data_IF_065368136245
#
_entry.id   IF_065368136245
#
_cell.length_a   1.000
_cell.length_b   1.000
_cell.length_c   1.000
_cell.angle_alpha   90.00
_cell.angle_beta   90.00
_cell.angle_gamma   90.00
#
_symmetry.space_group_name_H-M   'P 1'
#
loop_
_entity.id
_entity.type
_entity.pdbx_description
1 polymer ?
#
# COMPACT_ATOMS: atom_id res chain seq x y z
N UNK A 1 23.24 -3.56 -19.19
CA UNK A 1 23.03 -2.86 -20.75
C UNK A 1 21.88 -3.38 -20.30
N UNK A 2 21.36 -1.94 -20.84
CA UNK A 2 19.70 -2.10 -21.32
C UNK A 2 19.68 -0.59 -21.01
N UNK A 3 19.75 0.38 -22.74
CA UNK A 3 19.67 1.63 -23.27
C UNK A 3 18.16 2.66 -22.77
N UNK A 4 18.20 3.54 -22.00
CA UNK A 4 17.06 4.38 -22.04
C UNK A 4 17.15 5.36 -22.89
N UNK A 5 16.82 5.11 -23.78
CA UNK A 5 16.30 6.04 -25.59
C UNK A 5 15.95 7.65 -25.05
N UNK A 6 16.69 8.65 -24.87
CA UNK A 6 15.61 9.73 -24.95
C UNK A 6 14.80 10.35 -26.04
N UNK A 7 14.67 9.60 -26.94
CA UNK A 7 13.81 10.15 -28.40
C UNK A 7 11.92 10.13 -28.27
N UNK A 8 11.73 9.47 -26.93
CA UNK A 8 9.94 8.90 -27.35
C UNK A 8 9.06 10.14 -26.59
N UNK A 9 9.94 11.28 -26.00
CA UNK A 9 8.75 12.29 -25.05
C UNK A 9 8.69 13.42 -25.86
N UNK A 10 8.92 13.44 -26.95
CA UNK A 10 8.83 14.85 -27.88
C UNK A 10 7.18 14.80 -28.48
N UNK A 11 6.68 13.29 -28.87
CA UNK A 11 5.50 13.57 -29.62
C UNK A 11 4.21 13.30 -29.17
N UNK A 12 3.65 13.19 -28.01
CA UNK A 12 2.44 13.06 -27.69
C UNK A 12 1.72 14.84 -27.52
N UNK A 13 2.58 15.99 -27.12
CA UNK A 13 2.02 17.12 -26.88
C UNK A 13 1.66 17.79 -28.04
N UNK A 14 0.65 17.21 -28.96
CA UNK A 14 0.19 18.13 -30.06
C UNK A 14 -1.36 17.11 -30.91
N UNK A 15 -2.22 17.49 -29.65
CA UNK A 15 -3.43 17.50 -30.16
C UNK A 15 -3.89 18.56 -29.72
N UNK A 16 -5.00 19.46 -29.93
CA UNK A 16 -5.61 19.90 -29.69
C UNK A 16 -6.95 19.34 -29.82
N UNK A 17 -7.73 19.08 -28.93
CA UNK A 17 -9.54 18.36 -28.66
C UNK A 17 -10.51 19.64 -28.98
N UNK A 18 -10.55 20.02 -30.55
CA UNK A 18 -11.31 20.93 -30.94
C UNK A 18 -12.71 20.33 -31.60
N UNK A 19 -13.72 20.08 -31.19
CA UNK A 19 -15.46 19.60 -31.83
C UNK A 19 -15.92 18.56 -32.13
N UNK A 20 -16.15 18.12 -31.37
CA UNK A 20 -18.26 17.97 -31.26
C UNK A 20 -19.01 16.94 -29.98
N UNK A 21 -19.79 17.47 -30.01
CA UNK A 21 -21.04 16.58 -29.16
C UNK A 21 -21.07 15.05 -29.35
N UNK A 22 -20.85 14.54 -28.07
CA UNK A 22 -21.21 13.21 -27.49
C UNK A 22 -21.76 13.37 -26.27
N UNK A 23 -22.97 13.26 -26.56
CA UNK A 23 -23.75 13.33 -24.84
C UNK A 23 -23.25 12.00 -24.28
N UNK A 24 -22.75 11.52 -23.24
CA UNK A 24 -22.98 10.42 -22.02
C UNK A 24 -21.23 10.64 -21.43
N UNK A 25 -21.39 11.14 -20.39
CA UNK A 25 -20.49 10.48 -18.88
C UNK A 25 -21.79 11.34 -17.65
N UNK A 26 -22.14 10.83 -17.24
CA UNK A 26 -22.91 11.40 -15.76
C UNK A 26 -21.75 11.21 -14.59
N UNK A 27 -21.10 12.22 -15.08
CA UNK A 27 -19.71 11.70 -13.74
C UNK A 27 -19.72 13.68 -13.42
N UNK A 28 -20.56 14.19 -12.19
CA UNK A 28 -20.76 15.12 -11.61
C UNK A 28 -19.74 16.77 -12.09
N UNK A 29 -20.64 17.32 -12.46
CA UNK A 29 -20.10 18.51 -13.02
C UNK A 29 -19.70 19.74 -11.89
N UNK A 30 -20.69 19.45 -10.75
CA UNK A 30 -20.26 20.58 -9.77
C UNK A 30 -19.27 20.22 -8.79
N UNK A 31 -18.61 19.15 -8.50
CA UNK A 31 -17.61 18.88 -7.76
C UNK A 31 -16.46 19.35 -8.78
N UNK A 32 -16.19 19.02 -10.03
CA UNK A 32 -15.13 19.04 -10.87
C UNK A 32 -15.04 20.58 -11.65
N UNK A 33 -15.72 21.58 -11.22
CA UNK A 33 -15.82 22.99 -11.49
C UNK A 33 -15.96 23.53 -9.85
N UNK A 34 -16.19 23.07 -9.00
CA UNK A 34 -15.59 23.26 -7.68
C UNK A 34 -14.03 23.30 -7.55
N UNK A 35 -13.67 22.09 -7.61
CA UNK A 35 -11.57 22.06 -7.23
C UNK A 35 -11.05 21.95 -8.54
N UNK A 36 -11.46 22.81 -10.03
CA UNK A 36 -11.27 23.53 -10.90
C UNK A 36 -11.44 25.10 -10.85
N UNK A 37 -11.89 25.67 -10.07
CA UNK A 37 -11.85 26.94 -9.66
C UNK A 37 -11.04 27.05 -8.51
N UNK A 38 -11.41 26.17 -7.69
CA UNK A 38 -9.74 26.07 -6.26
C UNK A 38 -8.66 26.05 -6.70
N UNK A 39 -8.58 25.54 -7.94
CA UNK A 39 -6.76 24.84 -8.16
C UNK A 39 -6.84 26.73 -9.23
N UNK A 40 -7.47 26.89 -10.06
CA UNK A 40 -6.97 27.90 -10.58
C UNK A 40 -6.77 29.64 -10.22
N UNK A 41 -7.95 29.54 -8.27
CA UNK A 41 -7.32 30.85 -7.66
C UNK A 41 -5.98 30.29 -6.79
N UNK A 42 -5.59 29.01 -6.31
CA UNK A 42 -4.35 28.53 -5.84
C UNK A 42 -3.35 28.90 -6.66
N UNK A 43 -3.83 28.45 -8.27
CA UNK A 43 -2.19 28.89 -9.36
C UNK A 43 -2.14 29.77 -9.67
N UNK A 44 -2.54 31.16 -9.55
CA UNK A 44 -2.94 32.50 -9.58
C UNK A 44 -2.15 32.89 -8.54
N UNK A 45 -1.89 32.95 -7.43
CA UNK A 45 -2.03 33.20 -6.10
C UNK A 45 -0.08 32.96 -5.94
N UNK A 46 0.72 32.21 -7.00
CA UNK A 46 1.82 31.53 -6.48
C UNK A 46 2.61 31.91 -7.95
N UNK A 47 2.48 33.30 -8.77
CA UNK A 47 3.08 33.42 -9.67
C UNK A 47 4.02 34.27 -9.43
N UNK A 48 5.15 33.68 -8.83
CA UNK A 48 6.55 34.99 -8.97
C UNK A 48 7.70 34.18 -8.08
N UNK A 49 8.68 34.23 -8.96
CA UNK A 49 10.13 33.91 -8.70
C UNK A 49 10.25 32.87 -7.38
N UNK A 50 11.71 32.43 -7.36
CA UNK A 50 12.86 31.62 -7.27
C UNK A 50 12.80 31.30 -5.47
N UNK A 51 12.20 32.38 -4.83
CA UNK A 51 11.72 32.34 -2.96
C UNK A 51 10.45 31.28 -3.04
N UNK A 52 9.81 31.62 -3.82
CA UNK A 52 8.23 30.86 -4.26
C UNK A 52 8.55 29.13 -3.93
N UNK A 53 9.05 28.67 -4.74
CA UNK A 53 9.85 27.06 -4.98
C UNK A 53 10.76 26.95 -3.35
N UNK A 54 11.37 27.96 -2.73
CA UNK A 54 12.06 27.83 -1.57
C UNK A 54 10.69 26.90 -0.43
N UNK A 55 9.78 28.35 -0.72
CA UNK A 55 8.57 27.96 0.51
C UNK A 55 7.73 26.73 -0.19
N UNK A 56 7.35 26.61 -1.29
CA UNK A 56 6.75 25.46 -1.68
C UNK A 56 7.32 23.78 -0.84
N UNK A 57 8.85 24.22 -0.99
CA UNK A 57 9.14 22.45 -0.68
C UNK A 57 9.67 22.66 0.88
N UNK A 58 9.80 23.72 1.87
CA UNK A 58 9.70 24.10 2.79
C UNK A 58 8.42 23.53 3.77
N UNK A 59 7.09 23.94 2.69
CA UNK A 59 5.70 23.81 3.42
C UNK A 59 5.63 21.91 3.28
N UNK A 60 5.98 21.42 2.13
CA UNK A 60 6.07 19.97 1.62
C UNK A 60 7.01 19.14 2.58
N UNK A 61 8.07 19.83 3.32
CA UNK A 61 9.01 19.28 4.34
C UNK A 61 8.37 19.07 5.53
N UNK A 62 7.80 20.41 5.91
CA UNK A 62 7.21 20.45 7.14
C UNK A 62 5.75 19.31 7.01
N UNK A 63 5.32 19.57 6.60
CA UNK A 63 3.90 18.66 6.45
C UNK A 63 4.20 17.05 6.31
N UNK A 64 5.46 16.45 5.32
CA UNK A 64 6.12 15.25 5.20
C UNK A 64 6.66 14.78 6.98
N UNK A 65 7.25 15.78 7.66
CA UNK A 65 7.75 15.35 9.05
C UNK A 65 6.44 15.44 9.74
N UNK A 66 5.43 16.18 9.86
CA UNK A 66 4.21 16.19 10.79
C UNK A 66 3.78 14.91 10.55
N UNK A 67 3.41 14.00 9.18
CA UNK A 67 2.73 13.02 8.72
C UNK A 67 3.60 11.99 9.24
N UNK A 68 4.68 12.07 9.48
CA UNK A 68 5.55 11.07 9.88
C UNK A 68 5.71 10.86 11.63
N UNK A 69 5.45 12.13 12.19
CA UNK A 69 5.37 12.10 13.54
C UNK A 69 4.04 11.49 14.31
N UNK A 70 3.05 11.75 13.69
CA UNK A 70 1.69 11.81 13.93
C UNK A 70 1.48 9.60 13.40
N UNK A 71 2.45 9.59 12.58
CA UNK A 71 2.21 7.96 12.11
C UNK A 71 2.97 7.09 13.32
N UNK A 72 3.80 7.71 13.93
CA UNK A 72 4.82 6.92 14.74
C UNK A 72 4.16 7.21 16.13
N UNK A 73 3.71 8.41 16.18
CA UNK A 73 2.67 8.49 17.51
C UNK A 73 1.52 7.74 17.73
N UNK A 74 1.43 6.74 17.10
CA UNK A 74 -0.15 5.57 16.57
C UNK A 74 -1.46 6.23 17.49
N UNK A 75 -1.34 7.46 17.94
CA UNK A 75 -2.59 7.75 18.95
C UNK A 75 -3.64 7.77 17.61
N UNK A 76 -3.37 8.01 16.02
CA UNK A 76 -4.47 8.20 15.49
C UNK A 76 -4.24 6.86 13.85
N UNK A 77 -5.47 6.66 13.34
CA UNK A 77 -5.29 5.32 12.48
C UNK A 77 -4.56 6.24 11.00
N UNK A 78 -3.44 5.34 10.75
CA UNK A 78 -2.81 5.75 9.82
C UNK A 78 -3.33 6.23 8.40
N UNK A 79 -4.28 5.52 8.06
CA UNK A 79 -5.21 5.78 7.25
C UNK A 79 -5.59 7.35 7.03
N UNK A 80 -5.86 8.15 8.17
CA UNK A 80 -6.53 9.05 8.75
C UNK A 80 -5.26 10.58 8.25
N UNK A 81 -3.90 9.73 9.05
CA UNK A 81 -2.93 11.01 8.76
C UNK A 81 -2.53 10.83 7.21
N UNK A 82 -2.67 9.66 6.30
CA UNK A 82 -2.10 9.89 5.06
C UNK A 82 -3.20 10.91 4.23
N UNK A 83 -4.66 10.33 4.52
CA UNK A 83 -5.64 11.24 3.51
C UNK A 83 -5.20 12.61 4.10
N UNK A 84 -5.50 13.24 5.41
CA UNK A 84 -5.45 15.05 5.91
C UNK A 84 -4.11 15.26 5.18
N UNK A 85 -3.18 14.28 5.43
CA UNK A 85 -1.59 15.11 4.86
C UNK A 85 -1.96 15.46 3.22
N UNK A 86 -2.55 14.46 2.30
CA UNK A 86 -2.71 14.40 1.14
C UNK A 86 -3.33 15.68 0.48
N UNK A 87 -4.44 15.92 1.49
CA UNK A 87 -5.60 16.82 1.37
C UNK A 87 -4.82 18.07 1.60
N UNK A 88 -4.16 18.78 2.47
CA UNK A 88 -3.34 19.66 3.26
C UNK A 88 -2.75 19.87 1.61
N UNK A 89 -2.20 18.83 0.82
CA UNK A 89 -0.99 19.32 -0.31
C UNK A 89 -2.02 19.98 -1.47
N UNK A 90 -2.70 19.33 -1.36
CA UNK A 90 -3.45 19.89 -2.68
C UNK A 90 -4.52 20.99 -2.24
N UNK A 91 -5.00 21.64 -0.52
CA UNK A 91 -5.23 22.63 -0.56
C UNK A 91 -4.16 24.22 -0.59
N UNK A 92 -2.49 23.84 -0.40
CA UNK A 92 -1.84 24.55 -0.79
C UNK A 92 -1.46 24.30 -2.15
N UNK A 93 -2.36 23.99 -3.06
CA UNK A 93 -1.98 23.92 -4.27
C UNK A 93 -0.76 23.16 -5.27
N UNK A 94 -0.13 22.74 -4.04
CA UNK A 94 1.46 22.16 -4.40
C UNK A 94 1.21 20.81 -5.83
N UNK A 95 -0.03 20.39 -5.36
CA UNK A 95 0.38 19.42 -6.08
C UNK A 95 -1.52 19.34 -7.12
N UNK A 96 -1.04 19.15 -8.35
CA UNK A 96 -3.04 19.23 -9.13
C UNK A 96 -3.88 17.61 -8.72
N UNK A 97 -4.99 17.57 -7.96
CA UNK A 97 -6.28 16.60 -7.63
C UNK A 97 -5.83 15.37 -9.31
N UNK A 98 -5.75 16.39 -9.92
CA UNK A 98 -5.82 15.07 -11.33
C UNK A 98 -4.26 14.23 -11.44
N UNK A 99 -3.43 14.93 -10.67
CA UNK A 99 -1.94 14.26 -11.21
C UNK A 99 -2.19 13.44 -9.80
N UNK A 100 -2.67 13.72 -8.76
CA UNK A 100 -2.25 12.80 -7.60
C UNK A 100 -3.04 11.25 -7.88
N UNK A 101 -4.26 11.55 -8.44
CA UNK A 101 -5.27 10.13 -8.82
C UNK A 101 -4.67 9.03 -9.36
N UNK A 102 -4.12 10.42 -11.16
CA UNK A 102 -3.67 9.21 -12.41
C UNK A 102 -2.00 8.99 -12.31
N UNK A 103 -1.66 9.60 -10.88
CA UNK A 103 0.04 9.69 -11.55
C UNK A 103 1.08 9.52 -9.97
N UNK A 104 0.23 9.75 -9.46
CA UNK A 104 0.80 9.69 -7.64
C UNK A 104 0.45 7.99 -7.20
N UNK A 105 -0.69 7.80 -7.50
CA UNK A 105 -1.14 6.66 -6.93
C UNK A 105 -0.87 5.02 -7.70
N UNK A 106 0.04 4.23 -7.49
CA UNK A 106 0.16 3.43 -8.16
C UNK A 106 -0.97 1.99 -7.92
N UNK A 107 -1.88 1.55 -8.95
CA UNK A 107 -3.41 1.00 -8.89
C UNK A 107 -2.76 0.00 -8.98
N UNK A 108 -1.97 -0.86 -9.86
CA UNK A 108 -1.14 -2.21 -9.38
C UNK A 108 -0.67 -3.05 -8.49
N UNK A 109 -0.18 -2.14 -7.50
CA UNK A 109 0.21 -2.46 -6.13
C UNK A 109 -0.63 -2.06 -5.57
N UNK A 110 -1.46 -1.48 -5.23
CA UNK A 110 -2.80 -1.50 -4.59
C UNK A 110 -3.90 -2.68 -4.92
N UNK A 111 -3.65 -3.04 -6.02
CA UNK A 111 -4.46 -3.93 -6.54
C UNK A 111 -3.99 -5.60 -6.25
N UNK A 112 -2.62 -5.74 -6.15
CA UNK A 112 -2.10 -6.76 -5.79
C UNK A 112 -2.07 -6.86 -4.33
N UNK A 113 -2.20 -5.92 -3.29
CA UNK A 113 -2.24 -6.09 -2.25
C UNK A 113 -3.81 -6.72 -1.75
N UNK A 114 -4.30 -5.73 -2.31
CA UNK A 114 -5.87 -6.10 -2.12
C UNK A 114 -6.38 -7.51 -2.02
N UNK A 115 -5.73 -7.97 -3.64
CA UNK A 115 -6.38 -9.49 -3.75
C UNK A 115 -5.17 -10.62 -3.11
N UNK A 116 -4.15 -10.15 -2.51
CA UNK A 116 -3.47 -10.98 -1.24
C UNK A 116 -4.42 -11.05 -0.28
N UNK A 117 -4.99 -9.88 0.74
CA UNK A 117 -5.77 -9.82 1.65
C UNK A 117 -7.17 -10.69 1.40
N UNK A 118 -7.78 -10.41 0.28
CA UNK A 118 -9.02 -11.73 -0.03
C UNK A 118 -8.67 -13.29 -0.07
N UNK A 119 -7.05 -12.98 -0.76
CA UNK A 119 -7.04 -14.56 -0.92
C UNK A 119 -6.50 -14.89 0.37
N UNK A 120 -5.97 -14.37 1.40
CA UNK A 120 -5.90 -14.96 2.87
C UNK A 120 -7.41 -15.14 3.65
N UNK A 121 -8.13 -14.10 3.42
CA UNK A 121 -9.21 -14.18 3.93
C UNK A 121 -10.02 -15.46 3.32
N UNK A 122 -10.76 -16.01 2.17
CA UNK A 122 -10.94 -16.46 1.79
C UNK A 122 -10.03 -18.64 2.09
N UNK A 123 -8.76 -18.17 2.32
CA UNK A 123 -7.76 -19.21 2.65
C UNK A 123 -8.24 -19.56 4.06
N UNK A 124 -8.23 -18.75 5.05
CA UNK A 124 -8.94 -18.77 6.45
C UNK A 124 -10.42 -19.44 6.57
N UNK A 125 -11.27 -19.09 5.74
CA UNK A 125 -12.71 -19.98 5.67
C UNK A 125 -12.39 -21.09 5.15
N UNK A 126 -11.67 -21.72 4.32
CA UNK A 126 -11.59 -22.88 3.50
C UNK A 126 -11.63 -24.12 4.29
N UNK A 127 -11.35 -23.97 5.47
CA UNK A 127 -10.87 -25.62 6.13
C UNK A 127 -9.56 -25.97 5.69
N UNK A 128 -8.95 -24.82 4.90
CA UNK A 128 -7.77 -25.78 4.74
C UNK A 128 -6.49 -26.08 5.53
N UNK A 129 -6.68 -24.59 6.31
CA UNK A 129 -5.47 -24.14 7.40
C UNK A 129 -5.52 -25.39 8.60
N UNK A 130 -6.64 -26.12 8.78
CA UNK A 130 -6.49 -26.80 10.16
C UNK A 130 -6.62 -27.97 9.24
N UNK A 131 -6.67 -28.89 8.17
CA UNK A 131 -6.07 -29.86 7.25
C UNK A 131 -4.50 -30.10 7.49
N UNK A 132 -3.45 -28.55 6.97
CA UNK A 132 -2.35 -28.33 6.72
C UNK A 132 -2.12 -28.63 8.27
N UNK A 133 -2.24 -28.00 8.97
CA UNK A 133 -1.92 -27.96 10.74
C UNK A 133 -2.13 -29.14 11.36
N UNK A 134 -3.11 -30.50 10.94
CA UNK A 134 -3.82 -31.58 11.22
C UNK A 134 -2.28 -32.63 10.73
N UNK A 135 -1.70 -32.09 9.41
CA UNK A 135 -1.24 -33.21 8.61
C UNK A 135 0.35 -32.59 9.74
N UNK A 136 0.60 -31.34 9.93
CA UNK A 136 1.96 -31.28 10.15
C UNK A 136 1.91 -31.98 12.01
N UNK A 137 1.03 -31.77 12.83
CA UNK A 137 1.39 -32.00 13.72
C UNK A 137 1.46 -33.58 13.74
N UNK A 138 0.69 -34.58 13.16
CA UNK A 138 0.68 -36.13 12.76
C UNK A 138 1.93 -36.25 12.47
N UNK A 139 2.85 -35.49 11.44
CA UNK A 139 4.01 -35.79 11.39
C UNK A 139 5.25 -35.79 12.37
N UNK A 140 4.93 -34.65 13.04
CA UNK A 140 5.86 -33.85 14.10
C UNK A 140 5.42 -33.99 15.37
N UNK A 141 5.87 -34.99 16.55
CA UNK A 141 5.11 -35.08 17.76
C UNK A 141 5.70 -34.30 18.88
N UNK A 142 7.21 -33.33 18.66
CA UNK A 142 7.26 -32.36 19.20
C UNK A 142 7.02 -31.14 18.94
N UNK A 143 6.69 -30.20 19.67
CA UNK A 143 6.32 -28.57 19.85
C UNK A 143 7.35 -27.87 18.83
N UNK A 144 8.66 -28.01 19.26
CA UNK A 144 9.94 -27.55 19.00
C UNK A 144 10.36 -27.75 17.32
N UNK A 145 10.10 -29.39 17.01
CA UNK A 145 9.92 -29.58 15.03
C UNK A 145 8.72 -28.78 14.59
N UNK A 146 7.73 -28.86 15.32
CA UNK A 146 6.48 -28.04 14.56
C UNK A 146 6.86 -26.49 13.75
N UNK A 147 7.54 -25.62 15.31
CA UNK A 147 7.87 -24.45 15.21
C UNK A 147 9.00 -24.86 14.00
N UNK A 148 10.29 -25.31 13.93
CA UNK A 148 10.94 -25.50 12.90
C UNK A 148 10.76 -25.35 11.35
N UNK A 149 9.62 -26.36 11.42
CA UNK A 149 8.79 -26.40 10.02
C UNK A 149 7.99 -25.53 9.81
N UNK A 150 7.31 -24.80 10.58
CA UNK A 150 6.27 -24.31 10.13
C UNK A 150 7.51 -22.68 9.54
N UNK A 151 8.74 -22.29 10.85
CA UNK A 151 9.60 -21.18 10.52
C UNK A 151 10.28 -21.54 8.58
N UNK A 152 10.51 -22.65 8.17
CA UNK A 152 11.03 -23.69 7.03
C UNK A 152 10.25 -23.34 6.07
N UNK A 153 9.02 -23.47 6.35
CA UNK A 153 7.87 -23.18 4.59
C UNK A 153 7.98 -21.89 5.12
N UNK A 154 7.27 -20.91 6.23
CA UNK A 154 7.49 -19.28 5.71
C UNK A 154 8.89 -18.70 5.22
N UNK A 155 9.86 -19.73 5.36
CA UNK A 155 11.15 -18.77 5.08
C UNK A 155 11.05 -19.22 3.27
N UNK A 156 10.67 -20.15 2.76
CA UNK A 156 10.09 -20.42 1.42
C UNK A 156 9.68 -20.02 0.27
N UNK A 157 8.15 -19.87 1.54
CA UNK A 157 6.94 -18.64 0.66
C UNK A 157 7.62 -17.64 0.85
N UNK A 158 8.32 -16.39 1.48
CA UNK A 158 9.24 -15.42 1.56
C UNK A 158 10.34 -14.91 0.69
N UNK A 159 10.68 -16.10 -0.10
CA UNK A 159 11.25 -15.67 -1.31
C UNK A 159 10.39 -15.86 -2.34
N UNK A 160 8.94 -15.90 -2.47
CA UNK A 160 8.20 -15.50 -3.18
C UNK A 160 7.21 -14.63 -3.84
N UNK A 161 7.17 -14.11 -2.09
CA UNK A 161 6.17 -13.56 -1.70
C UNK A 161 6.65 -12.48 -1.05
N UNK A 162 5.74 -11.09 -0.48
CA UNK A 162 6.24 -9.85 0.82
C UNK A 162 5.53 -10.38 1.58
N UNK A 163 6.36 -9.82 2.56
CA UNK A 163 6.68 -10.32 4.17
C UNK A 163 5.31 -10.14 4.24
N UNK A 164 4.33 -9.43 4.62
CA UNK A 164 3.12 -9.03 4.66
C UNK A 164 2.05 -10.14 4.40
N UNK A 165 2.23 -10.40 3.10
CA UNK A 165 1.46 -11.38 2.71
C UNK A 165 2.07 -13.05 3.31
N UNK A 166 3.00 -13.00 3.16
CA UNK A 166 3.00 -14.50 4.03
C UNK A 166 2.86 -14.80 5.01
N UNK A 167 2.89 -14.00 5.84
CA UNK A 167 2.36 -13.65 7.06
C UNK A 167 0.88 -14.39 7.82
N UNK A 168 0.16 -13.10 6.59
CA UNK A 168 -1.47 -13.40 6.50
C UNK A 168 -2.01 -14.84 5.94
N UNK A 169 -1.20 -15.62 5.40
CA UNK A 169 -1.57 -16.77 4.95
C UNK A 169 -1.27 -17.76 5.96
N UNK A 170 0.33 -18.12 6.60
CA UNK A 170 0.77 -18.33 7.34
C UNK A 170 0.05 -18.18 8.78
N UNK A 171 -0.15 -17.39 9.53
CA UNK A 171 -0.85 -16.54 10.28
C UNK A 171 -2.13 -17.95 10.63
N UNK A 172 -3.18 -17.76 10.11
CA UNK A 172 -4.55 -18.74 10.50
C UNK A 172 -3.79 -20.65 10.89
N UNK A 173 -2.49 -21.09 9.89
CA UNK A 173 -2.36 -21.97 9.93
C UNK A 173 -1.84 -22.50 11.45
N UNK A 174 -1.06 -21.40 11.61
CA UNK A 174 -0.20 -21.13 13.14
C UNK A 174 -1.09 -21.07 13.69
N UNK A 175 -2.08 -20.28 14.22
CA UNK A 175 -3.29 -20.79 14.99
C UNK A 175 -3.47 -21.64 14.97
N UNK A 176 -3.98 -22.28 14.02
CA UNK A 176 -4.83 -23.69 14.31
C UNK A 176 -3.86 -24.98 14.56
N UNK A 177 -2.47 -24.72 14.20
CA UNK A 177 -1.68 -25.89 15.03
C UNK A 177 -1.29 -25.45 16.94
N UNK A 178 -1.06 -24.15 16.79
CA UNK A 178 -1.60 -23.71 18.89
C UNK A 178 -2.32 -24.18 19.36
N UNK A 179 -3.57 -24.28 18.56
CA UNK A 179 -4.99 -24.67 19.28
C UNK A 179 -4.85 -26.33 19.27
N UNK A 180 -4.31 -27.36 18.58
CA UNK A 180 -3.96 -28.52 18.28
C UNK A 180 -3.12 -28.90 19.33
N UNK A 181 -2.01 -28.10 19.42
CA UNK A 181 -0.64 -28.61 20.72
C UNK A 181 -1.59 -27.70 22.40
N UNK A 182 -2.71 -27.06 22.10
CA UNK A 182 -2.94 -26.25 23.35
C UNK A 182 -1.92 -25.60 23.94
N UNK A 183 -1.07 -24.93 22.97
CA UNK A 183 -0.19 -24.40 23.33
C UNK A 183 -0.34 -22.38 23.20
N UNK A 184 0.45 -21.44 24.02
CA UNK A 184 0.54 -20.29 23.68
C UNK A 184 0.36 -19.82 22.37
N UNK A 185 -0.43 -19.72 21.08
CA UNK A 185 0.28 -18.67 19.40
C UNK A 185 0.41 -18.17 19.84
N UNK A 186 1.56 -17.01 20.88
CA UNK A 186 2.05 -16.14 20.78
C UNK A 186 3.85 -16.15 20.03
N UNK A 187 4.20 -17.29 20.49
CA UNK A 187 5.71 -17.63 20.15
C UNK A 187 5.19 -18.45 18.33
N UNK A 188 4.70 -18.66 18.15
CA UNK A 188 4.00 -19.06 16.69
C UNK A 188 4.26 -18.13 15.84
N UNK A 189 3.20 -16.70 16.04
CA UNK A 189 3.34 -15.57 15.15
C UNK A 189 4.58 -14.97 15.64
N UNK A 190 5.38 -14.66 16.48
CA UNK A 190 6.45 -14.24 16.52
C UNK A 190 7.45 -15.07 15.67
N UNK A 191 7.35 -16.48 15.60
CA UNK A 191 8.52 -16.99 14.93
C UNK A 191 8.21 -16.83 13.54
N UNK A 192 7.34 -16.90 13.11
CA UNK A 192 7.12 -16.54 11.42
C UNK A 192 7.16 -15.33 11.08
N UNK A 193 7.08 -14.12 12.01
CA UNK A 193 7.31 -12.47 11.90
C UNK A 193 8.43 -13.00 11.37
N UNK A 194 9.45 -13.49 11.91
CA UNK A 194 11.39 -12.97 12.09
C UNK A 194 11.25 -13.63 10.88
N UNK A 195 11.02 -15.18 10.54
CA UNK A 195 11.20 -15.83 9.94
C UNK A 195 11.05 -15.63 8.16
N UNK A 196 9.63 -14.85 8.51
CA UNK A 196 9.31 -13.69 6.88
C UNK A 196 9.82 -12.54 6.50
N UNK A 197 11.07 -11.97 7.40
CA UNK A 197 12.07 -11.55 7.07
C UNK A 197 13.43 -12.04 6.77
N UNK A 198 13.83 -13.01 7.45
CA UNK A 198 15.24 -13.19 7.32
C UNK A 198 15.42 -13.76 6.24
N UNK A 199 14.50 -14.22 5.15
CA UNK A 199 14.32 -14.29 3.37
C UNK A 199 15.40 -13.53 2.56
N UNK A 200 14.50 -12.45 3.08
CA UNK A 200 14.23 -10.50 2.39
C UNK A 200 15.00 -9.58 2.91
N UNK A 201 15.60 -9.77 3.61
CA UNK A 201 16.88 -8.51 4.47
C UNK A 201 18.38 -9.29 4.04
#
# INVERSE_FOLDING_TARGET
MFFYNKNFQTNIFQKPCSIKTDRSCPYDNSIKAFFHNLYIKCKNKYKGGCNLIMIEKIITFVIFIACYSLAISRKIKIAYVSLTAAGLLILFGIISPETVIFKSIKWDVLGIYWGFMMLSFIFSESGMPEFIANKIVKNVKKEKYVLFTICSITALFSAFMENVGVVLIIAPIAMEISKKLRSNPFPYIVAIAISSNAVTT
#
